data_IF_440682512375
#
_entry.id   IF_440682512375
#
_cell.length_a   1.000
_cell.length_b   1.000
_cell.length_c   1.000
_cell.angle_alpha   90.00
_cell.angle_beta   90.00
_cell.angle_gamma   90.00
#
_symmetry.space_group_name_H-M   'P 1'
#
loop_
_entity.id
_entity.type
_entity.pdbx_description
1 polymer ?
#
# COMPACT_ATOMS: atom_id res chain seq x y z
N UNK A 1 -27.06 15.69 -43.98
CA UNK A 1 -26.92 14.52 -42.81
C UNK A 1 -25.85 15.12 -42.18
N UNK A 2 -25.69 15.99 -41.06
CA UNK A 2 -24.20 15.90 -40.47
C UNK A 2 -24.68 14.74 -38.70
N UNK A 3 -23.97 13.75 -39.08
CA UNK A 3 -24.04 13.10 -37.52
C UNK A 3 -22.90 13.79 -36.64
N UNK A 4 -23.81 13.91 -35.53
CA UNK A 4 -23.14 14.68 -34.20
C UNK A 4 -22.28 13.70 -33.53
N UNK A 5 -21.12 13.44 -33.82
CA UNK A 5 -19.90 12.54 -32.37
C UNK A 5 -20.39 12.74 -31.25
N UNK A 6 -21.32 11.82 -30.31
CA UNK A 6 -20.83 11.76 -28.82
C UNK A 6 -19.54 11.76 -28.60
N UNK A 7 -19.45 12.42 -28.03
CA UNK A 7 -18.19 12.83 -26.95
C UNK A 7 -18.15 12.14 -26.06
N UNK A 8 -17.02 10.93 -25.93
CA UNK A 8 -16.68 10.17 -24.81
C UNK A 8 -16.78 10.11 -23.39
N UNK A 9 -17.76 9.33 -23.15
CA UNK A 9 -17.82 8.88 -21.54
C UNK A 9 -16.87 8.78 -20.47
N UNK A 10 -16.66 10.31 -20.39
CA UNK A 10 -16.29 10.15 -18.67
C UNK A 10 -16.99 9.40 -18.14
N UNK A 11 -15.76 8.47 -17.75
CA UNK A 11 -16.40 7.78 -16.55
C UNK A 11 -16.41 8.90 -15.08
N UNK A 12 -17.95 9.09 -14.67
CA UNK A 12 -18.27 9.40 -13.49
C UNK A 12 -17.58 8.21 -12.17
N UNK A 13 -16.09 8.35 -11.67
CA UNK A 13 -15.98 7.68 -10.66
C UNK A 13 -16.31 8.74 -9.72
N UNK A 14 -16.76 8.85 -8.72
CA UNK A 14 -17.15 10.35 -7.92
C UNK A 14 -15.86 10.09 -7.04
N UNK A 15 -15.27 11.44 -7.38
CA UNK A 15 -13.76 10.70 -6.02
C UNK A 15 -14.26 10.43 -4.51
N UNK A 16 -13.85 9.30 -4.37
CA UNK A 16 -13.97 8.84 -2.57
C UNK A 16 -12.81 10.07 -1.74
N UNK A 17 -13.53 10.33 -0.70
CA UNK A 17 -12.65 11.31 0.62
C UNK A 17 -11.29 10.06 0.32
N UNK A 18 -10.55 10.93 1.32
CA UNK A 18 -9.31 10.56 1.88
C UNK A 18 -10.00 9.77 2.87
N UNK A 19 -10.51 10.02 4.12
CA UNK A 19 -11.13 8.95 4.99
C UNK A 19 -11.49 7.67 4.97
N UNK A 20 -12.74 7.93 3.49
CA UNK A 20 -13.26 6.99 3.21
C UNK A 20 -12.30 5.63 2.40
N UNK A 21 -11.01 6.56 1.66
CA UNK A 21 -9.88 5.18 0.95
C UNK A 21 -9.28 4.74 2.22
N UNK A 22 -9.21 5.25 2.97
CA UNK A 22 -8.22 4.76 4.03
C UNK A 22 -9.62 3.80 4.95
N UNK A 23 -10.51 3.62 5.30
CA UNK A 23 -11.80 2.76 5.45
C UNK A 23 -11.66 1.41 4.52
N UNK A 24 -11.13 1.75 3.13
CA UNK A 24 -11.77 0.30 2.21
C UNK A 24 -10.31 -0.07 1.97
N UNK A 25 -9.45 1.01 2.25
CA UNK A 25 -8.12 -0.19 2.14
C UNK A 25 -7.62 -0.88 3.67
N UNK A 26 -7.71 -0.42 4.42
CA UNK A 26 -7.84 -1.18 5.69
C UNK A 26 -9.09 -2.14 5.73
N UNK A 27 -10.04 -2.15 5.92
CA UNK A 27 -10.75 -3.10 5.73
C UNK A 27 -10.87 -4.18 4.70
N UNK A 28 -10.14 -4.07 3.76
CA UNK A 28 -10.22 -4.63 2.56
C UNK A 28 -8.46 -5.70 2.88
N UNK A 29 -7.80 -5.23 3.35
CA UNK A 29 -6.50 -6.19 3.89
C UNK A 29 -6.85 -7.36 4.55
N UNK A 30 -6.00 -8.13 3.89
CA UNK A 30 -6.56 -9.91 4.75
C UNK A 30 -5.37 -10.32 5.78
N UNK A 31 -5.70 -11.36 6.54
CA UNK A 31 -4.66 -11.60 7.52
C UNK A 31 -3.62 -12.08 7.24
N UNK A 32 -3.32 -12.51 5.31
CA UNK A 32 -2.06 -13.18 5.43
C UNK A 32 -1.52 -11.21 4.39
N UNK A 33 -2.05 -10.30 5.24
CA UNK A 33 -1.26 -9.13 4.92
C UNK A 33 -1.00 -8.79 3.66
N UNK A 34 -1.83 -8.95 2.83
CA UNK A 34 -2.21 -8.66 1.27
C UNK A 34 -3.55 -8.15 1.07
N UNK A 35 -3.28 -7.03 0.29
CA UNK A 35 -4.79 -6.72 -0.50
C UNK A 35 -5.12 -8.01 -2.10
N UNK A 36 -6.52 -8.10 -2.22
CA UNK A 36 -7.18 -9.15 -3.26
C UNK A 36 -7.68 -8.30 -4.49
N UNK A 37 -7.49 -7.93 -5.53
CA UNK A 37 -7.96 -7.46 -6.59
C UNK A 37 -9.54 -7.72 -6.24
N UNK A 38 -10.34 -6.23 -6.06
CA UNK A 38 -11.68 -6.03 -5.88
C UNK A 38 -12.23 -4.70 -6.66
N UNK A 39 -13.43 -4.70 -6.76
CA UNK A 39 -14.20 -3.55 -7.07
C UNK A 39 -14.01 -2.36 -6.49
N UNK A 40 -14.16 -2.68 -4.95
CA UNK A 40 -13.89 -1.32 -4.34
C UNK A 40 -12.60 -0.85 -4.36
N UNK A 41 -11.51 -1.73 -4.49
CA UNK A 41 -10.17 -1.10 -4.42
C UNK A 41 -10.19 -0.65 -6.06
N UNK A 42 -10.52 -1.46 -6.83
CA UNK A 42 -10.18 -0.09 -8.14
C UNK A 42 -10.98 1.26 -8.04
N UNK A 43 -12.60 1.24 -7.34
CA UNK A 43 -13.49 2.60 -7.18
C UNK A 43 -12.47 3.25 -6.40
N UNK A 44 -11.55 3.37 -5.62
CA UNK A 44 -11.20 3.46 -4.60
C UNK A 44 -9.64 3.99 -4.82
N UNK A 45 -8.42 3.74 -5.61
CA UNK A 45 -7.54 3.60 -6.42
C UNK A 45 -8.22 4.80 -7.57
N UNK A 46 -9.31 4.45 -8.32
CA UNK A 46 -9.56 5.29 -9.39
C UNK A 46 -8.79 4.60 -10.71
N UNK A 47 -8.41 3.23 -10.53
CA UNK A 47 -7.87 2.26 -11.57
C UNK A 47 -8.89 1.30 -11.71
N UNK A 48 -8.84 1.30 -13.39
CA UNK A 48 -10.10 0.14 -13.57
C UNK A 48 -9.54 -1.64 -13.11
N UNK A 49 -10.61 -1.99 -13.00
CA UNK A 49 -10.59 -3.51 -12.15
C UNK A 49 -9.75 -4.46 -13.03
N UNK A 50 -10.01 -4.33 -14.07
CA UNK A 50 -8.70 -5.33 -15.17
C UNK A 50 -7.55 -5.21 -15.13
N UNK A 51 -6.86 -3.76 -14.62
CA UNK A 51 -5.63 -3.17 -14.64
C UNK A 51 -5.09 -4.00 -13.26
N UNK A 52 -6.21 -4.30 -11.89
CA UNK A 52 -5.50 -5.53 -11.19
C UNK A 52 -5.32 -6.69 -11.34
N UNK A 53 -5.31 -6.95 -12.39
CA UNK A 53 -5.40 -8.68 -12.51
C UNK A 53 -4.08 -8.59 -13.81
N UNK A 54 -3.25 -9.03 -13.19
CA UNK A 54 -1.88 -9.30 -14.65
C UNK A 54 -2.22 -10.63 -14.84
N UNK A 55 -2.62 -11.79 -14.12
CA UNK A 55 -3.11 -12.76 -14.58
C UNK A 55 -4.10 -13.13 -14.89
N UNK A 56 -4.83 -13.75 -15.63
CA UNK A 56 -5.83 -14.29 -15.92
C UNK A 56 -6.98 -14.83 -15.17
N UNK A 57 -6.40 -15.87 -14.57
CA UNK A 57 -6.96 -16.55 -13.56
C UNK A 57 -5.95 -17.22 -12.40
N UNK A 58 -6.21 -17.22 -10.84
CA UNK A 58 -7.35 -16.43 -10.57
C UNK A 58 -7.04 -15.45 -10.09
N UNK A 59 -7.55 -14.69 -9.30
CA UNK A 59 -7.78 -13.31 -8.92
C UNK A 59 -6.85 -13.39 -7.41
N UNK A 60 -6.89 -15.04 -6.42
CA UNK A 60 -6.51 -15.08 -5.92
C UNK A 60 -4.50 -15.68 -5.72
N UNK A 61 -4.35 -15.43 -7.30
CA UNK A 61 -3.02 -15.60 -7.72
C UNK A 61 -2.33 -14.96 -7.00
N UNK A 62 -0.76 -15.13 -6.61
CA UNK A 62 0.52 -14.48 -5.83
C UNK A 62 0.68 -13.27 -6.42
N UNK A 63 0.78 -13.37 -7.53
CA UNK A 63 1.28 -12.50 -8.98
C UNK A 63 -0.21 -11.06 -8.70
N UNK A 64 -0.93 -11.56 -8.84
CA UNK A 64 -1.82 -10.84 -8.45
C UNK A 64 -2.17 -9.81 -6.80
N UNK A 65 -2.12 -10.69 -6.43
CA UNK A 65 -2.05 -10.07 -4.88
C UNK A 65 -0.80 -9.39 -4.82
N UNK A 66 0.71 -9.83 -5.24
CA UNK A 66 1.66 -9.25 -4.95
C UNK A 66 1.74 -7.33 -5.71
N UNK A 67 1.05 -7.28 -7.13
CA UNK A 67 0.68 -6.36 -8.00
C UNK A 67 -0.39 -5.39 -7.20
N UNK A 68 -1.62 -6.19 -6.12
CA UNK A 68 -2.69 -5.27 -6.00
C UNK A 68 -2.23 -4.53 -4.98
N UNK A 69 -1.29 -5.45 -3.67
CA UNK A 69 -1.05 -4.64 -2.69
C UNK A 69 0.19 -3.45 -3.09
N UNK A 70 1.26 -3.37 -4.07
CA UNK A 70 1.81 -2.69 -4.54
C UNK A 70 0.97 -1.38 -5.19
N UNK A 71 0.13 -1.70 -5.65
CA UNK A 71 -0.37 -0.59 -5.97
C UNK A 71 -1.42 0.31 -4.69
N UNK A 72 -1.96 -0.48 -3.55
CA UNK A 72 -2.59 0.51 -2.67
C UNK A 72 -1.29 0.67 -2.08
N UNK A 73 -0.27 0.45 -1.60
CA UNK A 73 0.72 0.65 -0.88
C UNK A 73 1.74 2.39 -1.68
N UNK A 74 1.70 2.12 -2.87
CA UNK A 74 1.94 3.61 -3.90
C UNK A 74 0.56 4.70 -3.94
N UNK A 75 -0.64 4.04 -3.72
CA UNK A 75 -1.53 5.03 -3.53
C UNK A 75 -1.40 6.04 -1.99
N UNK A 76 -1.13 5.07 -0.92
CA UNK A 76 -1.23 5.51 0.16
C UNK A 76 -0.23 6.18 0.67
N UNK A 77 1.26 6.04 -0.35
CA UNK A 77 2.52 6.88 0.09
C UNK A 77 2.39 8.29 -0.52
N UNK A 78 1.39 8.77 -1.78
CA UNK A 78 1.34 9.17 -2.71
C UNK A 78 0.20 9.84 -2.46
N UNK A 79 -1.00 9.57 -2.21
CA UNK A 79 -2.55 10.08 -1.92
C UNK A 79 -2.97 10.11 -0.67
N UNK A 80 -2.58 9.44 -0.15
CA UNK A 80 -2.92 9.43 1.88
C UNK A 80 -2.07 9.52 2.53
N UNK A 81 -0.83 10.83 2.23
CA UNK A 81 0.21 11.07 3.10
C UNK A 81 0.07 11.50 4.43
N UNK A 82 -1.35 12.44 4.42
CA UNK A 82 -1.70 13.39 5.57
C UNK A 82 -2.66 12.45 6.76
N UNK A 83 -2.93 10.88 6.02
CA UNK A 83 -3.61 10.14 6.94
C UNK A 83 -2.07 9.27 7.29
N UNK A 84 -1.29 8.83 7.08
CA UNK A 84 0.08 8.05 7.26
C UNK A 84 -0.86 7.22 8.59
N UNK A 85 -0.74 7.81 9.75
CA UNK A 85 -1.27 7.17 11.24
C UNK A 85 -2.21 6.12 10.78
N UNK A 86 -3.02 6.43 9.64
CA UNK A 86 -4.61 5.31 10.08
C UNK A 86 -3.94 4.19 8.88
N UNK A 87 -3.40 4.27 8.22
CA UNK A 87 -2.53 3.41 7.00
C UNK A 87 -1.40 2.77 7.57
N UNK A 88 -0.40 3.10 7.98
CA UNK A 88 1.01 2.73 8.05
C UNK A 88 0.88 1.44 8.45
N UNK A 89 0.19 1.20 9.60
CA UNK A 89 0.24 -0.44 10.21
C UNK A 89 0.42 -1.04 9.29
N UNK A 90 -1.02 -0.96 8.26
CA UNK A 90 -1.16 -2.32 7.60
C UNK A 90 -0.15 -1.84 6.12
N UNK A 91 0.26 -1.13 6.32
CA UNK A 91 1.22 -0.38 4.58
C UNK A 91 2.77 -1.52 5.08
N UNK A 92 3.25 -1.22 6.70
CA UNK A 92 4.03 -1.89 7.04
C UNK A 92 4.28 -3.48 6.93
N UNK A 93 2.92 -3.97 7.68
CA UNK A 93 2.83 -5.63 7.52
C UNK A 93 2.86 -6.07 6.03
N UNK A 94 2.43 -4.90 4.99
CA UNK A 94 2.22 -5.81 4.08
C UNK A 94 3.43 -5.59 2.97
N UNK A 95 4.33 -4.72 3.48
CA UNK A 95 5.66 -4.71 2.95
C UNK A 95 6.49 -5.74 3.47
N UNK A 96 6.74 -5.83 4.64
CA UNK A 96 6.80 -6.83 5.08
C UNK A 96 6.90 -8.29 4.72
N UNK A 97 5.47 -8.37 4.17
CA UNK A 97 5.09 -9.68 3.63
C UNK A 97 5.68 -10.31 1.81
N UNK A 98 5.68 -8.59 1.32
CA UNK A 98 6.21 -8.43 0.00
C UNK A 98 7.73 -8.87 -0.23
N UNK A 99 8.21 -8.25 0.97
CA UNK A 99 9.58 -8.50 0.86
C UNK A 99 9.80 -10.15 1.23
N UNK A 100 9.02 -10.90 1.47
CA UNK A 100 8.73 -12.47 1.69
C UNK A 100 9.03 -13.23 0.81
N UNK A 101 8.30 -12.46 -0.82
CA UNK A 101 8.22 -13.19 -2.64
C UNK A 101 9.00 -12.80 -2.91
N UNK A 102 9.74 -14.10 -3.57
CA UNK A 102 10.61 -13.99 -4.61
C UNK A 102 10.17 -12.98 -5.69
N UNK A 103 9.03 -13.32 -6.31
CA UNK A 103 8.78 -12.72 -7.35
C UNK A 103 8.90 -11.49 -7.27
N UNK A 104 7.81 -10.90 -6.20
CA UNK A 104 8.37 -9.50 -5.76
C UNK A 104 9.97 -8.63 -5.52
N UNK A 105 10.70 -9.18 -5.04
CA UNK A 105 12.20 -8.80 -4.83
C UNK A 105 12.95 -8.74 -6.26
N UNK A 106 12.62 -9.73 -6.77
CA UNK A 106 13.12 -10.57 -9.06
C UNK A 106 12.19 -8.51 -9.63
N UNK A 107 10.84 -8.52 -9.50
CA UNK A 107 10.52 -7.61 -10.07
C UNK A 107 10.33 -5.96 -9.53
N UNK A 108 10.90 -5.95 -8.46
CA UNK A 108 10.38 -4.90 -7.46
C UNK A 108 10.53 -3.33 -7.98
N UNK A 109 11.65 -2.85 -8.72
CA UNK A 109 11.68 -1.44 -9.37
C UNK A 109 10.52 -1.56 -10.82
N UNK A 110 10.16 -2.82 -11.36
CA UNK A 110 9.16 -3.01 -12.77
C UNK A 110 7.90 -2.68 -11.83
N UNK A 111 7.39 -3.45 -10.99
CA UNK A 111 6.20 -3.20 -10.30
C UNK A 111 5.56 -1.60 -9.38
N UNK A 112 6.98 -1.25 -8.84
CA UNK A 112 6.71 0.37 -8.39
C UNK A 112 6.66 1.36 -9.25
N UNK A 113 7.18 1.04 -10.60
CA UNK A 113 7.73 2.50 -11.73
C UNK A 113 6.41 1.68 -12.86
N UNK A 114 5.69 1.15 -12.76
CA UNK A 114 4.60 0.71 -13.22
C UNK A 114 3.22 0.95 -12.67
N UNK A 115 3.06 1.31 -11.01
CA UNK A 115 2.37 1.13 -10.15
C UNK A 115 2.29 2.77 -10.40
N UNK A 116 3.37 3.25 -10.17
CA UNK A 116 3.21 5.11 -9.95
C UNK A 116 3.12 5.52 -11.50
N UNK A 117 3.43 5.13 -12.54
CA UNK A 117 2.60 5.34 -14.05
C UNK A 117 1.19 4.94 -14.14
N UNK A 118 0.67 4.05 -13.59
CA UNK A 118 -0.86 3.74 -13.46
C UNK A 118 -1.67 4.58 -12.70
N UNK A 119 -1.14 5.19 -11.32
CA UNK A 119 -1.45 6.30 -10.46
C UNK A 119 -1.27 8.08 -10.91
N UNK A 120 -0.53 7.69 -12.07
CA UNK A 120 0.20 9.13 -12.45
C UNK A 120 0.46 10.04 -11.08
N UNK A 121 1.48 9.22 -10.83
CA UNK A 121 2.74 10.20 -9.87
C UNK A 121 3.90 9.81 -9.66
N UNK A 122 4.53 10.83 -9.09
CA UNK A 122 5.76 10.79 -8.99
C UNK A 122 7.43 10.14 -8.58
N UNK A 123 8.38 10.48 -8.60
CA UNK A 123 9.09 9.97 -7.68
C UNK A 123 9.09 8.36 -7.08
N UNK A 124 9.18 7.36 -8.12
CA UNK A 124 9.38 5.85 -8.21
C UNK A 124 10.64 6.10 -7.21
N UNK A 125 11.70 6.03 -7.93
CA UNK A 125 12.97 5.91 -6.78
C UNK A 125 12.90 5.87 -5.27
N UNK A 126 11.97 7.52 -4.54
CA UNK A 126 11.87 8.09 -3.24
C UNK A 126 11.27 6.63 -2.81
N UNK A 127 10.29 6.31 -3.86
CA UNK A 127 9.70 4.55 -3.03
C UNK A 127 10.29 3.29 -3.10
N UNK A 128 11.08 3.49 -4.00
CA UNK A 128 12.25 1.90 -3.60
C UNK A 128 13.19 2.80 -2.82
N UNK A 129 13.37 3.58 -2.40
CA UNK A 129 14.87 3.85 -1.48
C UNK A 129 14.20 3.47 0.03
N UNK A 130 12.91 3.78 0.09
CA UNK A 130 11.81 4.07 1.28
C UNK A 130 10.83 3.18 1.94
N UNK A 131 9.59 3.28 1.26
CA UNK A 131 8.64 2.32 1.44
C UNK A 131 9.06 0.77 1.21
N UNK A 132 9.76 0.69 -0.50
CA UNK A 132 10.14 -0.77 -0.81
C UNK A 132 10.95 -0.61 -0.96
N UNK A 133 12.15 -0.20 0.31
CA UNK A 133 13.53 -0.91 0.66
C UNK A 133 13.50 -2.50 0.82
N UNK A 134 14.39 -3.01 0.13
CA UNK A 134 14.73 -4.54 0.79
C UNK A 134 15.95 -3.83 1.88
N UNK A 135 15.03 -4.69 2.98
CA UNK A 135 15.92 -4.79 4.46
C UNK A 135 16.89 -5.97 3.79
N UNK A 136 18.02 -5.94 3.45
CA UNK A 136 18.81 -7.00 3.58
C UNK A 136 19.12 -7.67 4.92
N UNK A 137 18.61 -7.40 5.98
CA UNK A 137 18.79 -8.31 7.68
C UNK A 137 16.87 -9.00 7.95
N UNK A 138 17.18 -10.00 8.10
CA UNK A 138 15.82 -10.58 8.63
C UNK A 138 15.90 -9.69 9.97
N UNK A 139 14.64 -9.44 10.53
CA UNK A 139 14.49 -8.88 12.35
C UNK A 139 15.15 -9.61 13.21
N UNK A 140 16.23 -9.25 14.06
CA UNK A 140 16.82 -9.56 14.82
C UNK A 140 15.63 -10.68 16.02
N UNK A 141 15.46 -11.38 16.21
CA UNK A 141 14.56 -11.94 16.76
C UNK A 141 14.52 -11.10 18.19
N UNK A 142 15.92 -10.83 18.48
CA UNK A 142 15.49 -10.05 20.45
C UNK A 142 15.14 -8.57 19.71
N UNK A 143 14.97 -8.04 18.66
CA UNK A 143 14.17 -6.87 18.38
C UNK A 143 12.61 -7.15 18.38
N UNK A 144 12.56 -8.15 18.22
CA UNK A 144 10.81 -8.70 17.74
C UNK A 144 10.51 -8.65 19.03
N UNK A 145 10.85 -9.69 20.08
CA UNK A 145 10.82 -9.37 21.69
C UNK A 145 10.42 -8.13 22.41
N UNK A 146 11.63 -7.45 22.31
CA UNK A 146 11.87 -5.87 22.75
C UNK A 146 10.22 -5.23 22.32
N UNK A 147 10.25 -5.19 21.10
CA UNK A 147 9.14 -4.43 20.54
C UNK A 147 7.81 -5.21 21.36
N UNK A 148 7.41 -6.45 21.18
CA UNK A 148 6.72 -7.29 21.99
C UNK A 148 6.73 -6.87 23.78
N UNK A 149 7.88 -6.39 24.24
CA UNK A 149 7.80 -5.96 25.48
C UNK A 149 7.57 -4.54 25.68
N UNK A 150 7.91 -3.54 24.50
CA UNK A 150 7.75 -1.98 25.34
C UNK A 150 6.10 -1.86 24.65
N UNK A 151 4.98 -2.65 23.79
CA UNK A 151 4.05 -2.92 23.87
C UNK A 151 3.02 -3.49 25.51
N UNK A 152 3.20 -4.66 25.66
CA UNK A 152 3.12 -4.97 26.94
C UNK A 152 3.32 -4.05 27.97
N UNK A 153 3.98 -3.20 28.23
CA UNK A 153 4.44 -1.64 28.98
C UNK A 153 3.85 -0.63 28.86
N UNK A 154 2.81 -0.95 27.93
CA UNK A 154 1.36 0.22 27.57
C UNK A 154 2.41 1.23 26.59
N UNK A 155 3.65 1.24 25.91
CA UNK A 155 4.10 1.96 25.08
C UNK A 155 2.94 1.66 23.86
N UNK A 156 3.01 2.77 23.44
CA UNK A 156 2.37 2.98 22.34
C UNK A 156 3.36 3.20 20.85
N UNK A 157 3.40 2.73 19.60
CA UNK A 157 3.93 2.58 18.73
C UNK A 157 3.68 3.70 17.82
N UNK A 158 4.28 4.63 17.26
CA UNK A 158 4.12 5.69 16.90
C UNK A 158 5.12 5.52 15.68
N UNK A 159 4.56 7.28 14.24
CA UNK A 159 5.45 7.34 13.35
C UNK A 159 5.53 8.83 13.29
N UNK A 160 6.67 8.74 12.75
CA UNK A 160 7.16 10.25 12.36
C UNK A 160 6.12 10.63 11.43
N UNK A 161 5.75 11.92 11.27
CA UNK A 161 4.82 12.81 9.98
C UNK A 161 5.73 12.91 8.85
N UNK A 162 6.68 12.53 9.06
CA UNK A 162 7.51 13.03 7.66
C UNK A 162 8.07 11.52 6.94
N UNK A 163 8.29 11.73 5.97
CA UNK A 163 9.28 10.40 5.41
C UNK A 163 10.42 10.46 5.75
N UNK A 164 10.77 9.46 6.18
CA UNK A 164 10.47 7.68 5.97
C UNK A 164 9.33 7.39 6.93
N UNK A 165 8.49 8.21 7.40
CA UNK A 165 7.83 7.82 8.30
C UNK A 165 8.30 6.36 9.68
N UNK A 166 9.56 6.85 10.15
CA UNK A 166 9.93 5.79 11.22
C UNK A 166 9.27 5.64 12.11
N UNK A 167 9.13 4.65 12.49
CA UNK A 167 8.53 4.10 14.05
C UNK A 167 9.44 5.02 15.14
N UNK A 168 8.63 5.07 16.05
CA UNK A 168 8.93 5.62 17.35
C UNK A 168 8.21 4.82 18.59
N UNK A 169 8.60 4.43 19.60
CA UNK A 169 7.53 4.12 20.91
C UNK A 169 7.52 5.54 21.61
N UNK A 170 5.90 5.53 21.78
CA UNK A 170 5.78 6.70 22.91
C UNK A 170 5.13 6.24 24.27
N UNK A 171 5.15 6.89 25.64
CA UNK A 171 4.71 6.22 26.64
C UNK A 171 3.99 7.55 27.07
N UNK A 172 2.77 7.70 27.61
CA UNK A 172 2.14 9.30 28.35
C UNK A 172 2.65 9.14 29.57
N UNK A 173 2.79 8.34 30.58
CA UNK A 173 3.26 8.14 31.80
C UNK A 173 4.82 8.52 32.02
N UNK A 174 5.86 8.19 31.32
CA UNK A 174 6.95 8.11 31.31
C UNK A 174 7.48 9.66 30.44
N UNK A 175 6.41 9.99 28.99
CA UNK A 175 7.27 10.98 28.28
C UNK A 175 6.15 11.75 28.53
#
# INVERSE_FOLDING_TARGET
MRGTYKSNGTSNYASITPEKAVDVICRSFRANQSWVPSKALSKCLSVPYQRFLIVTTPKDDLSNLIWTSVLVLVYCATHLVDYHESWYEVADASTAWLRQQQHFVDQREDLVRSACNLLNVGDPDQLLSTLFALVVETPDPAIAEEEAVLLREGWQRCFLNEPPYTAYYWNAETN
#
